data_IF_015397772460
#
_entry.id   IF_015397772460
#
_cell.length_a   1.000
_cell.length_b   1.000
_cell.length_c   1.000
_cell.angle_alpha   90.00
_cell.angle_beta   90.00
_cell.angle_gamma   90.00
#
_symmetry.space_group_name_H-M   'P 1'
#
loop_
_entity.id
_entity.type
_entity.pdbx_description
1 polymer ?
#
# COMPACT_ATOMS: atom_id res chain seq x y z
N UNK A 1 0.38 -16.49 -1.14
CA UNK A 1 -0.59 -15.72 -0.41
C UNK A 1 0.28 -14.56 -0.19
N UNK A 2 -0.10 -13.54 -0.04
CA UNK A 2 0.79 -12.33 0.39
C UNK A 2 0.38 -12.38 1.52
N UNK A 3 1.47 -12.33 2.57
CA UNK A 3 0.96 -11.69 3.99
C UNK A 3 1.52 -10.11 4.23
N UNK A 4 1.17 -10.12 5.69
CA UNK A 4 1.56 -8.95 6.19
C UNK A 4 3.27 -8.54 6.45
N UNK A 5 3.60 -9.72 6.63
CA UNK A 5 4.90 -9.87 7.07
C UNK A 5 6.04 -9.87 5.39
N UNK A 6 5.05 -10.04 4.58
CA UNK A 6 5.37 -9.79 2.93
C UNK A 6 5.71 -8.53 2.64
N UNK A 7 4.66 -7.84 3.42
CA UNK A 7 4.58 -6.31 3.37
C UNK A 7 5.89 -6.10 3.53
N UNK A 8 5.81 -6.06 4.66
CA UNK A 8 7.12 -5.50 6.00
C UNK A 8 8.34 -5.80 5.23
N UNK A 9 8.35 -6.79 4.55
CA UNK A 9 9.71 -6.84 4.12
C UNK A 9 10.20 -6.44 2.29
N UNK A 10 9.06 -6.31 1.87
CA UNK A 10 9.01 -5.63 0.72
C UNK A 10 8.78 -4.01 0.92
N UNK A 11 8.48 -3.91 1.55
CA UNK A 11 8.31 -2.37 2.01
C UNK A 11 9.89 -1.43 2.67
N UNK A 12 10.54 -2.23 3.46
CA UNK A 12 11.20 -1.91 4.70
C UNK A 12 12.74 -2.22 4.01
N UNK A 13 12.57 -2.93 3.08
CA UNK A 13 13.64 -2.95 1.98
C UNK A 13 14.02 -1.71 1.03
N UNK A 14 13.09 -0.73 0.76
CA UNK A 14 13.37 0.59 0.19
C UNK A 14 13.73 1.37 0.87
N UNK A 15 14.83 2.14 0.40
CA UNK A 15 15.60 3.22 0.99
C UNK A 15 14.96 4.43 1.88
N UNK A 16 15.05 4.23 3.20
CA UNK A 16 14.38 5.38 3.83
C UNK A 16 13.13 5.04 4.68
N UNK A 17 12.46 3.90 4.06
CA UNK A 17 11.15 3.64 4.70
C UNK A 17 11.32 3.06 5.99
N UNK A 18 10.24 3.64 6.91
CA UNK A 18 10.41 2.79 8.17
C UNK A 18 8.70 2.45 8.52
N UNK A 19 9.04 1.43 9.51
CA UNK A 19 7.86 1.14 9.90
C UNK A 19 7.37 1.80 11.31
N UNK A 20 6.12 2.18 11.45
CA UNK A 20 5.26 3.15 12.76
C UNK A 20 4.29 2.79 12.57
N UNK A 21 4.05 2.41 14.01
CA UNK A 21 2.69 1.95 14.17
C UNK A 21 1.40 3.26 13.48
N UNK A 22 0.39 3.13 13.33
CA UNK A 22 -0.54 4.16 12.82
C UNK A 22 -1.73 3.78 13.38
N UNK A 23 -2.67 4.11 14.25
CA UNK A 23 -4.01 4.00 14.70
C UNK A 23 -3.87 2.25 14.90
N UNK A 24 -2.85 1.91 15.97
CA UNK A 24 -2.69 0.85 16.28
C UNK A 24 -2.62 -0.42 15.35
N UNK A 25 -2.40 0.13 14.03
CA UNK A 25 -1.65 -0.99 13.21
C UNK A 25 -0.01 -0.65 12.50
N UNK A 26 0.01 -1.71 12.00
CA UNK A 26 1.53 -1.38 11.26
C UNK A 26 1.49 -0.46 10.11
N UNK A 27 2.33 0.53 9.88
CA UNK A 27 1.97 1.14 8.64
C UNK A 27 3.62 1.64 8.42
N UNK A 28 3.81 2.16 6.78
CA UNK A 28 5.31 2.17 6.28
C UNK A 28 5.18 3.46 5.98
N UNK A 29 6.18 4.31 5.95
CA UNK A 29 6.62 5.55 5.13
C UNK A 29 7.60 5.96 4.72
N UNK A 30 7.12 6.65 3.90
CA UNK A 30 8.68 6.96 3.08
C UNK A 30 8.94 8.46 4.20
N UNK A 31 8.74 9.84 3.07
CA UNK A 31 8.45 11.02 3.35
C UNK A 31 6.66 11.14 4.11
N UNK A 32 6.09 10.30 3.50
CA UNK A 32 4.85 10.44 4.14
C UNK A 32 4.18 8.79 3.68
N UNK A 33 3.22 8.85 4.24
CA UNK A 33 2.27 7.58 4.81
C UNK A 33 2.44 6.40 2.72
N UNK A 34 3.02 5.44 3.21
CA UNK A 34 2.65 4.75 2.12
C UNK A 34 1.92 3.80 1.95
N UNK A 35 1.60 2.94 3.22
CA UNK A 35 0.78 1.89 2.98
C UNK A 35 0.33 1.66 4.56
N UNK A 36 -0.97 1.21 4.91
CA UNK A 36 -1.02 0.95 6.49
C UNK A 36 -1.85 -0.37 6.42
N UNK A 37 -1.75 -1.06 7.36
CA UNK A 37 -2.60 -2.20 7.73
C UNK A 37 -3.97 -1.83 7.97
N UNK A 38 -4.75 -2.25 7.60
CA UNK A 38 -6.64 -1.25 7.67
C UNK A 38 -7.01 -2.50 8.60
N UNK A 39 -7.38 -3.68 8.23
CA UNK A 39 -7.66 -5.09 9.07
C UNK A 39 -6.97 -6.49 8.85
N UNK A 40 -6.91 -7.47 9.33
CA UNK A 40 -6.27 -8.36 9.07
C UNK A 40 -6.17 -8.86 7.52
N UNK A 41 -5.23 -9.15 6.65
CA UNK A 41 -5.35 -9.69 5.36
C UNK A 41 -5.70 -7.89 4.45
N UNK A 42 -6.25 -7.21 4.52
CA UNK A 42 -6.52 -6.14 3.84
C UNK A 42 -5.70 -4.84 4.36
N UNK A 43 -4.40 -3.97 3.33
CA UNK A 43 -3.42 -2.97 2.94
C UNK A 43 -4.00 -2.04 2.42
N UNK A 44 -3.91 -0.87 3.24
CA UNK A 44 -4.42 0.54 2.90
C UNK A 44 -2.62 1.09 2.27
N UNK A 45 -3.01 1.11 0.56
CA UNK A 45 -1.80 1.82 -0.28
C UNK A 45 -2.25 2.85 -0.74
N UNK A 46 -1.04 3.98 -0.45
CA UNK A 46 -1.52 5.12 -1.61
C UNK A 46 -1.12 4.98 -3.22
N UNK A 47 -2.31 5.76 -3.91
CA UNK A 47 -1.84 5.49 -5.33
C UNK A 47 -2.52 6.35 -5.68
N UNK A 48 -2.36 6.36 -7.40
CA UNK A 48 -2.41 7.37 -8.22
C UNK A 48 -3.65 7.08 -8.71
N UNK A 49 -4.10 5.39 -9.10
CA UNK A 49 -4.42 5.11 -9.90
C UNK A 49 -5.56 4.45 -9.33
N UNK A 50 -6.45 4.93 -8.31
CA UNK A 50 -6.98 4.21 -7.37
C UNK A 50 -8.54 3.87 -8.19
N UNK A 51 -8.98 4.35 -9.19
CA UNK A 51 -10.39 4.42 -9.99
C UNK A 51 -9.68 3.14 -11.14
N UNK A 52 -9.15 3.00 -11.59
CA UNK A 52 -8.25 2.65 -12.65
C UNK A 52 -8.34 1.04 -12.00
N UNK A 53 -7.36 0.90 -10.62
CA UNK A 53 -7.77 -0.88 -10.33
C UNK A 53 -8.97 -0.80 -9.74
N UNK A 54 -10.10 -0.44 -8.77
CA UNK A 54 -11.19 -0.73 -8.58
C UNK A 54 -11.93 -1.15 -10.05
N UNK A 55 -11.78 -0.77 -10.62
CA UNK A 55 -12.24 -0.94 -12.32
C UNK A 55 -12.13 -1.95 -12.91
N UNK A 56 -10.75 -2.16 -12.69
CA UNK A 56 -9.95 -3.20 -13.08
C UNK A 56 -10.25 -4.67 -12.70
N UNK A 57 -9.79 -4.77 -11.81
CA UNK A 57 -9.79 -5.73 -10.50
C UNK A 57 -10.64 -5.44 -9.42
N UNK A 58 -12.15 -5.63 -9.05
CA UNK A 58 -13.02 -4.92 -7.73
C UNK A 58 -13.11 -5.80 -6.60
N UNK A 59 -12.44 -7.25 -7.10
CA UNK A 59 -12.63 -8.39 -6.27
C UNK A 59 -11.16 -7.66 -5.60
N UNK A 60 -10.15 -7.28 -5.80
CA UNK A 60 -8.98 -6.87 -4.94
C UNK A 60 -9.09 -5.33 -4.23
N UNK A 61 -9.44 -4.65 -5.31
CA UNK A 61 -9.39 -3.38 -4.89
C UNK A 61 -10.21 -2.66 -4.46
N UNK A 62 -10.77 -1.93 -3.74
CA UNK A 62 -12.05 -1.28 -2.97
C UNK A 62 -11.36 -0.07 -2.28
N UNK A 63 -12.67 0.74 -1.16
CA UNK A 63 -12.54 1.34 -0.52
C UNK A 63 -14.21 1.53 0.14
N UNK A 64 -13.78 2.22 1.33
CA UNK A 64 -15.08 2.61 2.36
C UNK A 64 -15.33 3.91 2.21
N UNK A 65 -16.81 3.73 2.53
CA UNK A 65 -17.07 5.47 2.57
C UNK A 65 -16.35 6.45 3.51
N UNK A 66 -15.43 5.50 4.40
CA UNK A 66 -14.57 6.57 5.16
C UNK A 66 -13.23 6.96 4.58
N UNK A 67 -12.98 5.93 3.31
CA UNK A 67 -12.01 6.37 2.30
C UNK A 67 -12.49 7.33 1.33
N UNK A 68 -13.80 7.32 1.09
CA UNK A 68 -13.89 8.30 -0.41
C UNK A 68 -13.45 9.52 -0.33
N UNK A 69 -13.40 10.11 1.05
CA UNK A 69 -12.38 11.52 0.71
C UNK A 69 -11.12 11.57 0.43
N UNK A 70 -10.23 10.20 0.53
CA UNK A 70 -8.94 9.99 0.25
C UNK A 70 -8.89 9.54 -1.23
N UNK A 71 -9.02 9.90 -2.16
CA UNK A 71 -8.96 9.19 -3.65
C UNK A 71 -7.32 9.08 -3.60
N UNK A 72 -6.42 9.02 -2.81
CA UNK A 72 -4.94 8.84 -2.66
C UNK A 72 -4.57 7.32 -2.33
N UNK A 73 -5.94 6.79 -1.62
CA UNK A 73 -5.67 5.86 -1.18
C UNK A 73 -6.64 4.37 -1.61
N UNK A 74 -6.56 3.13 -1.66
CA UNK A 74 -6.80 2.02 -2.21
C UNK A 74 -6.74 1.25 -1.15
N UNK A 75 -8.07 -0.27 -0.88
CA UNK A 75 -7.39 -0.65 -0.13
C UNK A 75 -7.44 -2.19 -0.84
N UNK A 76 -6.75 -2.82 -0.60
CA UNK A 76 -6.08 -4.12 -1.12
C UNK A 76 -6.28 -5.13 -0.29
N UNK A 77 -6.84 -6.40 -0.82
CA UNK A 77 -7.04 -7.78 -0.17
C UNK A 77 -5.62 -8.72 -0.73
N UNK A 78 -4.93 -8.94 0.27
CA UNK A 78 -3.45 -9.38 0.08
C UNK A 78 -3.59 -10.62 -0.24
N UNK A 79 -4.95 -11.70 -0.16
CA UNK A 79 -4.61 -12.74 -0.22
C UNK A 79 -4.84 -13.34 -1.77
N UNK A 80 -5.22 -11.89 -2.40
CA UNK A 80 -5.80 -11.91 -3.65
C UNK A 80 -4.55 -12.04 -4.74
N UNK A 81 -3.36 -11.31 -3.90
CA UNK A 81 -2.77 -10.87 -4.71
C UNK A 81 -1.40 -11.41 -5.04
N UNK A 82 -0.17 -11.84 -5.70
CA UNK A 82 0.93 -12.15 -5.73
C UNK A 82 1.76 -11.30 -5.55
N UNK A 83 3.08 -12.02 -5.07
CA UNK A 83 4.15 -10.89 -4.48
C UNK A 83 4.81 -9.85 -5.94
N UNK A 84 4.44 -9.89 -6.92
CA UNK A 84 4.94 -8.76 -7.92
C UNK A 84 3.77 -7.91 -7.92
N UNK A 85 2.93 -8.20 -7.91
CA UNK A 85 1.83 -7.21 -7.45
C UNK A 85 2.21 -5.81 -6.29
N UNK A 86 2.24 -6.89 -5.33
CA UNK A 86 2.50 -6.36 -4.04
C UNK A 86 3.58 -5.58 -4.40
N UNK A 87 5.17 -5.42 -4.85
CA UNK A 87 5.92 -4.88 -5.09
C UNK A 87 5.91 -3.67 -5.83
N UNK A 88 4.93 -4.04 -7.17
CA UNK A 88 4.68 -2.67 -7.85
C UNK A 88 4.04 -1.89 -7.10
N UNK A 89 3.08 -2.34 -6.73
CA UNK A 89 2.07 -1.22 -5.92
C UNK A 89 2.68 -0.59 -4.48
N UNK A 90 4.34 -1.27 -4.16
CA UNK A 90 4.73 -0.65 -3.14
C UNK A 90 5.36 0.50 -3.23
N UNK A 91 5.97 -0.03 -4.88
CA UNK A 91 7.10 1.28 -5.19
C UNK A 91 6.02 2.26 -5.97
N UNK A 92 5.01 2.06 -6.58
CA UNK A 92 4.21 3.64 -6.50
C UNK A 92 4.49 4.17 -5.39
N UNK A 93 3.63 3.18 -4.49
CA UNK A 93 3.38 4.16 -3.54
C UNK A 93 4.58 5.16 -2.43
N UNK A 94 5.91 4.57 -2.51
CA UNK A 94 6.77 4.86 -2.33
C UNK A 94 7.35 6.44 -2.60
N UNK A 95 7.06 6.08 -4.47
CA UNK A 95 7.37 7.32 -5.27
C UNK A 95 6.17 8.11 -4.51
N UNK A 96 5.04 7.72 -4.70
CA UNK A 96 3.98 9.17 -4.22
C UNK A 96 4.30 9.50 -2.61
N UNK A 97 4.83 8.47 -1.77
CA UNK A 97 5.20 9.15 -0.63
C UNK A 97 6.18 10.11 -0.14
N UNK A 98 7.16 10.22 -1.57
CA UNK A 98 8.50 11.12 -1.20
C UNK A 98 9.39 10.16 -1.51
N UNK A 99 9.15 8.77 -1.34
CA UNK A 99 10.61 8.40 -1.54
C UNK A 99 11.61 8.11 -1.70
N UNK A 100 12.89 8.25 -2.09
CA UNK A 100 13.79 8.31 -2.71
C UNK A 100 14.63 7.32 -3.03
N UNK A 101 14.30 6.59 -3.78
CA UNK A 101 14.77 5.25 -5.19
C UNK A 101 15.88 5.66 -6.07
N UNK A 102 16.42 4.66 -6.43
CA UNK A 102 17.39 4.66 -7.00
C UNK A 102 17.04 4.98 -8.81
N UNK A 103 15.79 4.51 -8.42
CA UNK A 103 15.53 5.06 -10.30
C UNK A 103 15.14 6.59 -10.84
N UNK A 104 16.10 7.38 -10.06
CA UNK A 104 15.88 8.71 -10.62
C UNK A 104 17.22 9.04 -10.21
#
# INVERSE_FOLDING_TARGET
MVTEEDVRRAAVSLQGVVEWPSWGKPAWFAKTLMARMWEPEILTVKTAERNALGGTDPDIFFWTPHHERAPELVLVRLPLIDQELLVELLLDAYDLAGGRGKHH
#
